data_IF_559046410628
#
_entry.id   IF_559046410628
#
_cell.length_a   1.000
_cell.length_b   1.000
_cell.length_c   1.000
_cell.angle_alpha   90.00
_cell.angle_beta   90.00
_cell.angle_gamma   90.00
#
_symmetry.space_group_name_H-M   'P 1'
#
loop_
_entity.id
_entity.type
_entity.pdbx_description
1 polymer ?
#
# COMPACT_ATOMS: atom_id res chain seq x y z
N UNK A 1 -33.16 -41.68 38.08
CA UNK A 1 -33.63 -42.06 36.92
C UNK A 1 -33.60 -40.75 36.35
N UNK A 2 -32.61 -40.05 35.50
CA UNK A 2 -32.34 -40.74 34.11
C UNK A 2 -30.88 -40.01 33.54
N UNK A 3 -30.26 -40.22 33.25
CA UNK A 3 -28.79 -40.00 32.81
C UNK A 3 -29.33 -40.01 30.84
N UNK A 4 -28.71 -38.92 30.40
CA UNK A 4 -29.23 -39.24 28.87
C UNK A 4 -28.02 -37.60 28.08
N UNK A 5 -27.43 -37.58 27.02
CA UNK A 5 -26.19 -38.74 26.80
C UNK A 5 -25.00 -37.95 25.22
N UNK A 6 -23.83 -38.03 25.72
CA UNK A 6 -22.97 -37.58 25.02
C UNK A 6 -23.33 -37.86 23.40
N UNK A 7 -22.98 -36.77 22.86
CA UNK A 7 -22.74 -37.12 21.24
C UNK A 7 -21.44 -36.53 20.38
N UNK A 8 -20.18 -37.47 20.47
CA UNK A 8 -19.31 -36.62 19.76
C UNK A 8 -19.12 -36.93 18.47
N UNK A 9 -18.57 -35.80 17.94
CA UNK A 9 -19.19 -36.05 16.54
C UNK A 9 -17.19 -35.91 15.98
N UNK A 10 -16.91 -37.43 15.73
CA UNK A 10 -15.83 -37.22 14.94
C UNK A 10 -15.69 -36.86 13.72
N UNK A 11 -14.86 -35.83 12.85
CA UNK A 11 -14.51 -35.48 11.77
C UNK A 11 -13.60 -36.73 10.86
N UNK A 12 -13.62 -37.33 10.09
CA UNK A 12 -12.77 -37.96 9.36
C UNK A 12 -12.85 -37.54 8.01
N UNK A 13 -11.11 -37.41 8.37
CA UNK A 13 -10.58 -36.20 7.41
C UNK A 13 -10.27 -37.48 6.18
N UNK A 14 -10.98 -36.98 5.10
CA UNK A 14 -10.40 -37.74 3.42
C UNK A 14 -9.45 -37.45 2.95
N UNK A 15 -8.77 -37.79 2.87
CA UNK A 15 -7.60 -37.48 2.15
C UNK A 15 -7.78 -38.02 0.47
N UNK A 16 -7.70 -37.42 -0.42
CA UNK A 16 -7.83 -38.27 -1.61
C UNK A 16 -6.89 -37.73 -2.41
N UNK A 17 -5.76 -38.57 -2.57
CA UNK A 17 -5.10 -38.93 -3.43
C UNK A 17 -5.35 -38.95 -4.67
N UNK A 18 -4.91 -38.21 -5.86
CA UNK A 18 -4.89 -38.36 -6.91
C UNK A 18 -3.61 -38.59 -7.53
N UNK A 19 -3.19 -39.12 -8.61
CA UNK A 19 -1.81 -39.93 -8.51
C UNK A 19 -1.83 -39.54 -10.53
N UNK A 20 -1.08 -38.95 -10.88
CA UNK A 20 -0.25 -39.75 -12.48
C UNK A 20 -0.12 -38.02 -12.93
N UNK A 21 1.68 -37.96 -13.58
CA UNK A 21 1.79 -38.93 -14.58
C UNK A 21 4.03 -38.97 -14.78
N UNK A 22 3.93 -39.89 -15.40
CA UNK A 22 5.12 -39.84 -15.16
C UNK A 22 6.10 -39.75 -16.35
N UNK A 23 7.32 -39.66 -16.09
CA UNK A 23 8.81 -39.49 -17.13
C UNK A 23 8.51 -38.78 -18.27
N UNK A 24 9.66 -38.59 -19.03
CA UNK A 24 10.64 -38.63 -19.49
C UNK A 24 12.59 -38.25 -19.29
N UNK A 25 12.88 -39.42 -18.94
CA UNK A 25 14.40 -39.28 -19.15
C UNK A 25 14.90 -38.82 -20.79
N UNK A 26 16.25 -37.73 -20.05
CA UNK A 26 17.28 -37.66 -21.92
C UNK A 26 18.20 -38.44 -21.51
N UNK A 27 18.44 -39.15 -22.75
CA UNK A 27 19.68 -39.98 -22.83
C UNK A 27 20.76 -39.04 -23.09
N UNK A 28 22.07 -39.31 -22.65
CA UNK A 28 23.18 -38.57 -22.73
C UNK A 28 23.85 -39.33 -23.97
N UNK A 29 24.00 -38.54 -25.51
CA UNK A 29 25.08 -39.24 -26.60
C UNK A 29 25.98 -38.16 -26.93
N UNK A 30 27.45 -38.18 -27.00
CA UNK A 30 28.32 -37.89 -27.64
C UNK A 30 28.70 -37.22 -29.25
N UNK A 31 28.88 -36.23 -29.60
CA UNK A 31 30.27 -36.62 -30.70
C UNK A 31 29.49 -36.10 -31.65
N UNK A 32 30.32 -34.88 -31.67
CA UNK A 32 31.01 -34.32 -33.11
C UNK A 32 30.88 -34.41 -34.46
N UNK A 33 30.18 -33.48 -35.00
CA UNK A 33 30.46 -32.71 -36.75
C UNK A 33 30.88 -31.87 -36.59
N UNK A 34 31.93 -31.09 -37.15
CA UNK A 34 32.51 -29.84 -37.91
C UNK A 34 31.54 -29.47 -39.11
N UNK A 35 31.19 -28.53 -39.14
CA UNK A 35 31.01 -28.21 -40.78
C UNK A 35 31.24 -26.30 -41.00
N UNK A 36 32.27 -26.14 -41.08
CA UNK A 36 32.61 -24.74 -41.23
C UNK A 36 31.37 -24.06 -42.65
N UNK A 37 31.23 -22.97 -42.37
CA UNK A 37 30.60 -22.16 -43.47
C UNK A 37 30.07 -20.53 -43.15
N UNK A 38 31.22 -19.92 -43.55
CA UNK A 38 30.90 -18.28 -43.77
C UNK A 38 30.63 -17.40 -43.15
N UNK A 39 31.36 -16.49 -42.19
CA UNK A 39 30.35 -15.43 -41.95
C UNK A 39 30.53 -14.69 -42.77
N UNK A 40 29.69 -13.92 -42.91
CA UNK A 40 28.54 -12.56 -43.76
C UNK A 40 28.85 -11.74 -42.78
N UNK A 41 29.67 -10.57 -42.76
CA UNK A 41 29.48 -9.59 -42.10
C UNK A 41 28.23 -8.65 -42.31
N UNK A 42 27.38 -8.70 -41.30
CA UNK A 42 26.02 -7.95 -41.99
C UNK A 42 26.22 -6.09 -40.31
N UNK A 43 26.83 -5.44 -40.91
CA UNK A 43 26.47 -4.04 -39.88
C UNK A 43 24.99 -3.67 -39.85
N UNK A 44 24.87 -3.07 -38.91
CA UNK A 44 23.60 -2.50 -38.48
C UNK A 44 22.82 -3.46 -37.94
N UNK A 45 22.24 -2.93 -36.32
CA UNK A 45 21.87 -1.77 -36.24
C UNK A 45 21.94 -1.68 -34.37
N UNK A 46 22.61 -0.80 -34.24
CA UNK A 46 22.47 -0.34 -32.54
C UNK A 46 21.15 0.01 -32.13
N UNK A 47 21.03 -1.07 -31.04
CA UNK A 47 19.78 -0.40 -30.60
C UNK A 47 19.90 0.44 -30.02
N UNK A 48 19.33 1.20 -30.17
CA UNK A 48 18.91 2.39 -29.27
C UNK A 48 18.17 2.09 -27.84
N UNK A 49 18.94 1.36 -27.08
CA UNK A 49 18.57 1.87 -25.70
C UNK A 49 17.51 2.88 -25.28
N UNK A 50 16.55 3.46 -25.89
CA UNK A 50 15.50 4.44 -25.24
C UNK A 50 15.52 3.99 -23.87
N UNK A 51 16.88 4.93 -22.92
CA UNK A 51 16.74 4.45 -21.45
C UNK A 51 15.29 5.30 -21.27
N UNK A 52 14.38 4.63 -20.70
CA UNK A 52 13.13 5.27 -20.23
C UNK A 52 13.33 6.28 -19.50
N UNK A 53 12.91 7.48 -19.23
CA UNK A 53 13.26 8.81 -18.73
C UNK A 53 12.44 8.35 -17.20
N UNK A 54 13.20 8.09 -16.12
CA UNK A 54 13.35 7.94 -14.82
C UNK A 54 12.20 8.98 -14.21
N UNK A 55 11.83 8.92 -13.38
CA UNK A 55 11.43 9.70 -12.43
C UNK A 55 12.82 10.72 -11.17
N UNK A 56 12.05 12.14 -11.65
CA UNK A 56 12.66 12.91 -10.17
C UNK A 56 12.20 13.28 -9.16
N UNK A 57 11.45 12.55 -8.37
CA UNK A 57 11.11 13.00 -7.19
C UNK A 57 12.09 13.05 -6.15
N UNK A 58 11.77 14.22 -5.39
CA UNK A 58 12.26 14.44 -3.81
C UNK A 58 11.39 14.15 -3.01
N UNK A 59 11.83 13.72 -1.56
CA UNK A 59 11.08 13.69 -0.70
C UNK A 59 10.39 14.51 -0.33
N UNK A 60 9.41 14.36 0.42
CA UNK A 60 8.65 15.58 0.65
C UNK A 60 8.12 14.88 2.12
N UNK A 61 8.93 16.25 3.30
CA UNK A 61 8.41 16.17 4.44
C UNK A 61 7.61 16.20 5.17
N UNK A 62 6.13 16.42 4.26
CA UNK A 62 4.98 16.80 5.05
C UNK A 62 4.31 16.50 4.00
N UNK A 63 3.11 15.66 3.74
CA UNK A 63 2.40 14.93 3.18
C UNK A 63 1.35 14.67 4.13
N UNK A 64 0.20 15.10 2.80
CA UNK A 64 -1.24 14.71 3.95
C UNK A 64 -1.93 14.86 2.84
N UNK A 65 -3.33 13.48 2.77
CA UNK A 65 -4.57 13.45 1.93
C UNK A 65 -5.26 14.31 2.14
N UNK A 66 -6.54 15.09 0.90
CA UNK A 66 -7.35 16.01 1.23
C UNK A 66 -8.47 15.19 2.19
N UNK A 67 -8.69 14.34 2.21
CA UNK A 67 -9.69 13.12 2.77
C UNK A 67 -9.44 13.83 4.75
N UNK A 68 -8.17 13.20 4.67
CA UNK A 68 -7.58 13.44 6.24
C UNK A 68 -7.43 14.91 6.77
N UNK A 69 -7.07 15.97 5.72
CA UNK A 69 -7.31 17.21 5.84
C UNK A 69 -8.40 17.53 6.26
N UNK A 70 -9.68 17.22 5.48
CA UNK A 70 -11.07 17.66 5.51
C UNK A 70 -11.91 17.57 6.89
N UNK A 71 -11.61 16.20 7.14
CA UNK A 71 -12.12 15.33 8.25
C UNK A 71 -11.48 16.05 9.71
N UNK A 72 -9.83 16.42 9.82
CA UNK A 72 -8.85 16.79 10.85
C UNK A 72 -8.54 18.21 10.82
N UNK A 73 -9.41 19.29 9.72
CA UNK A 73 -9.12 20.55 9.77
C UNK A 73 -7.84 20.87 10.30
N UNK A 74 -8.03 22.68 9.58
CA UNK A 74 -6.02 23.21 9.56
C UNK A 74 -5.30 22.87 10.95
N UNK A 75 -6.37 23.25 11.54
CA UNK A 75 -5.62 23.49 12.97
C UNK A 75 -4.88 22.42 13.09
N UNK A 76 -5.20 21.37 13.24
CA UNK A 76 -4.27 20.05 13.33
C UNK A 76 -3.38 19.73 12.50
N UNK A 77 -3.84 20.10 10.79
CA UNK A 77 -2.93 20.19 9.84
C UNK A 77 -1.37 21.21 10.40
N UNK A 78 -1.92 22.16 10.70
CA UNK A 78 -0.98 23.04 11.45
C UNK A 78 0.08 22.67 12.73
N UNK A 79 -0.78 21.68 13.16
CA UNK A 79 0.14 21.38 14.48
C UNK A 79 1.16 19.93 13.88
N UNK A 80 0.87 19.20 13.10
CA UNK A 80 1.12 18.64 12.42
C UNK A 80 2.74 18.76 11.64
N UNK A 81 2.47 19.93 10.97
CA UNK A 81 3.75 20.88 10.08
C UNK A 81 4.64 21.35 11.37
N UNK A 82 4.23 21.84 12.46
CA UNK A 82 4.86 22.09 13.48
C UNK A 82 5.52 20.69 14.03
N UNK A 83 4.92 19.79 14.79
CA UNK A 83 5.35 18.74 15.02
C UNK A 83 6.88 18.41 13.99
N UNK A 84 6.74 18.17 13.03
CA UNK A 84 7.76 18.03 11.83
C UNK A 84 8.63 18.90 11.61
N UNK A 85 8.27 20.00 11.92
CA UNK A 85 9.32 20.78 11.69
C UNK A 85 10.42 20.93 13.31
N UNK A 86 9.86 20.54 14.38
CA UNK A 86 10.13 20.79 15.59
C UNK A 86 11.35 19.36 15.63
N UNK A 87 10.65 18.12 14.98
CA UNK A 87 11.70 16.98 14.71
C UNK A 87 13.09 16.94 14.15
N UNK A 88 12.94 17.61 13.22
CA UNK A 88 13.85 17.99 12.18
C UNK A 88 14.76 19.04 12.36
N UNK A 89 14.77 20.23 13.78
CA UNK A 89 15.42 20.41 14.38
C UNK A 89 15.97 20.31 15.46
N UNK A 90 15.35 19.41 15.74
CA UNK A 90 15.81 18.30 17.02
C UNK A 90 15.49 18.98 18.05
N UNK A 91 14.25 19.78 18.25
CA UNK A 91 13.32 20.51 19.21
C UNK A 91 12.72 19.41 19.76
N UNK A 92 12.26 19.18 20.53
CA UNK A 92 11.14 18.15 22.05
C UNK A 92 9.96 18.63 22.25
N UNK A 93 9.54 20.44 21.43
CA UNK A 93 8.15 21.19 21.89
C UNK A 93 8.03 21.62 20.23
N UNK A 94 6.72 21.83 20.72
CA UNK A 94 5.98 22.23 18.84
C UNK A 94 4.57 23.18 19.52
N UNK A 95 4.40 24.23 18.53
CA UNK A 95 3.17 25.11 18.71
C UNK A 95 1.88 24.36 18.25
N UNK A 96 0.78 24.42 19.00
CA UNK A 96 -0.51 23.67 18.80
C UNK A 96 -1.13 24.45 19.63
N UNK A 97 -2.55 24.48 18.87
CA UNK A 97 -3.71 25.69 19.44
C UNK A 97 -4.40 25.24 21.11
N UNK A 98 -4.71 23.60 20.77
CA UNK A 98 -5.64 22.94 21.83
C UNK A 98 -4.85 21.69 22.27
N UNK A 99 -4.70 21.35 23.70
CA UNK A 99 -4.74 19.89 24.22
C UNK A 99 -5.18 18.92 22.91
N UNK A 100 -6.25 18.82 23.24
CA UNK A 100 -7.21 18.30 21.67
C UNK A 100 -6.95 17.90 20.86
N UNK A 101 -6.50 19.34 20.12
CA UNK A 101 -5.45 19.41 18.54
C UNK A 101 -4.01 18.51 18.59
N UNK A 102 -3.28 18.64 19.77
CA UNK A 102 -2.77 17.92 20.14
C UNK A 102 -2.66 15.93 20.56
N UNK A 103 -3.54 15.96 21.28
CA UNK A 103 -3.84 14.11 21.45
C UNK A 103 -4.58 13.92 20.34
N UNK A 104 -4.90 14.79 19.28
CA UNK A 104 -5.45 13.69 18.07
C UNK A 104 -4.51 14.07 16.92
N UNK A 105 -3.92 14.97 17.00
CA UNK A 105 -2.68 14.92 16.21
C UNK A 105 -1.75 13.73 15.99
N UNK A 106 -0.82 13.97 17.34
CA UNK A 106 0.04 13.01 17.21
C UNK A 106 -0.53 11.61 17.87
N UNK A 107 -1.64 11.49 18.19
CA UNK A 107 -2.18 10.02 17.87
C UNK A 107 -2.46 9.09 16.80
N UNK A 108 -2.16 10.00 15.69
CA UNK A 108 -2.92 9.57 14.18
C UNK A 108 -1.80 10.09 13.13
N UNK A 109 -1.60 11.05 13.25
CA UNK A 109 -0.67 11.80 12.02
C UNK A 109 0.72 11.15 11.93
N UNK A 110 1.43 10.46 12.95
CA UNK A 110 2.64 10.13 12.83
C UNK A 110 2.66 8.36 11.85
N UNK A 111 1.91 7.87 12.79
CA UNK A 111 1.35 6.25 12.19
C UNK A 111 1.15 6.74 10.54
N UNK A 112 0.18 7.37 10.16
CA UNK A 112 -0.47 7.74 8.88
C UNK A 112 0.76 8.15 7.85
N UNK A 113 1.42 9.34 8.07
CA UNK A 113 2.42 10.30 7.41
C UNK A 113 3.65 10.50 7.84
N UNK A 114 4.47 9.49 8.58
CA UNK A 114 5.71 10.16 9.21
C UNK A 114 6.43 8.40 9.72
N UNK A 115 6.72 7.67 8.74
CA UNK A 115 6.68 6.01 8.97
C UNK A 115 8.25 6.01 10.23
N UNK A 116 9.26 6.94 9.90
CA UNK A 116 9.85 7.12 10.84
C UNK A 116 9.77 7.41 12.32
N UNK A 117 9.55 8.74 12.66
CA UNK A 117 8.83 9.41 13.45
C UNK A 117 7.54 8.73 14.23
N UNK A 118 6.86 7.83 13.63
CA UNK A 118 6.17 7.08 14.74
C UNK A 118 7.08 6.05 15.81
N UNK A 119 8.03 5.70 14.85
CA UNK A 119 8.51 4.57 15.54
C UNK A 119 9.58 4.93 16.65
N UNK A 120 10.36 6.07 16.57
CA UNK A 120 10.92 7.03 17.12
C UNK A 120 11.22 8.54 18.21
N UNK A 121 9.10 8.50 17.91
CA UNK A 121 9.40 9.65 18.78
C UNK A 121 7.81 9.02 19.61
N UNK A 122 7.50 9.48 20.74
CA UNK A 122 6.23 9.67 21.41
C UNK A 122 5.81 10.94 21.92
N UNK A 123 4.58 10.02 21.91
CA UNK A 123 3.58 11.47 23.33
C UNK A 123 4.20 11.66 24.76
N UNK A 124 4.29 12.40 25.26
CA UNK A 124 4.66 12.39 26.37
C UNK A 124 3.11 12.50 27.81
N UNK A 125 2.40 12.30 26.86
CA UNK A 125 0.73 12.18 27.08
C UNK A 125 0.63 13.24 28.43
N UNK A 126 -0.12 12.17 29.54
CA UNK A 126 -0.95 14.09 30.40
C UNK A 126 -0.33 15.08 30.77
N UNK A 127 -0.49 16.22 30.44
CA UNK A 127 0.98 17.41 31.05
C UNK A 127 1.44 17.97 29.74
N UNK A 128 1.53 16.71 28.46
CA UNK A 128 2.59 17.61 27.37
C UNK A 128 2.15 18.67 26.79
N UNK A 129 0.64 19.38 26.84
CA UNK A 129 0.28 20.52 26.53
C UNK A 129 0.41 21.26 27.60
N UNK A 130 0.71 22.88 27.20
CA UNK A 130 0.91 23.90 28.11
C UNK A 130 0.74 25.07 27.18
N UNK A 131 -0.11 25.67 27.13
CA UNK A 131 0.32 27.45 26.80
C UNK A 131 0.79 27.70 25.38
N UNK A 132 0.00 26.52 24.89
CA UNK A 132 -0.29 26.78 23.42
C UNK A 132 0.93 26.47 22.33
N UNK A 133 2.08 25.13 23.75
CA UNK A 133 2.91 24.22 23.08
C UNK A 133 2.18 23.19 23.68
N UNK A 134 2.98 21.73 23.11
CA UNK A 134 3.26 20.27 23.30
C UNK A 134 4.31 20.25 23.06
N UNK A 135 4.35 19.38 24.26
CA UNK A 135 6.49 18.65 24.10
C UNK A 135 5.72 17.28 23.86
N UNK A 136 7.27 16.33 23.27
CA UNK A 136 6.89 14.96 22.89
C UNK A 136 8.35 14.36 23.60
N UNK A 137 8.96 12.98 23.43
CA UNK A 137 10.20 12.57 23.66
C UNK A 137 10.79 11.57 22.57
N UNK A 138 12.02 11.97 22.07
CA UNK A 138 13.15 10.81 21.33
C UNK A 138 13.37 9.18 22.11
N UNK A 139 12.70 8.57 21.43
CA UNK A 139 12.94 7.22 22.14
C UNK A 139 14.65 6.52 21.80
N UNK A 140 15.30 7.04 20.64
CA UNK A 140 16.85 7.39 20.29
C UNK A 140 16.64 8.51 20.25
N UNK A 141 18.79 8.47 20.65
CA UNK A 141 19.39 9.91 20.85
C UNK A 141 18.97 10.94 18.95
N UNK A 142 18.43 11.88 19.08
CA UNK A 142 18.16 12.61 18.21
C UNK A 142 19.09 13.17 16.54
N UNK A 143 19.99 12.84 16.80
CA UNK A 143 21.18 12.26 15.73
C UNK A 143 20.67 10.76 14.88
N UNK A 144 20.73 10.10 15.84
CA UNK A 144 20.25 8.55 15.18
C UNK A 144 19.20 8.89 14.57
N UNK A 145 18.09 9.18 15.29
CA UNK A 145 16.29 9.51 14.08
C UNK A 145 16.64 10.09 13.04
N UNK A 146 17.63 11.51 13.10
CA UNK A 146 17.97 12.21 11.90
C UNK A 146 19.02 11.26 10.88
N UNK A 147 19.84 10.53 11.24
CA UNK A 147 20.20 9.58 10.22
C UNK A 147 19.26 8.32 9.16
N UNK A 148 18.22 7.68 10.61
CA UNK A 148 17.22 6.83 10.22
C UNK A 148 16.46 7.37 9.37
N UNK A 149 16.13 9.19 9.52
CA UNK A 149 15.01 9.56 8.35
C UNK A 149 15.95 9.98 7.08
N UNK A 150 16.93 9.84 7.20
CA UNK A 150 17.79 10.49 6.14
C UNK A 150 18.05 8.63 4.92
N UNK A 151 18.08 7.57 5.84
CA UNK A 151 18.02 6.41 5.15
C UNK A 151 17.08 6.22 4.36
N UNK A 152 15.92 6.48 5.41
CA UNK A 152 14.38 6.60 4.62
C UNK A 152 13.99 7.34 3.69
N UNK A 153 14.43 8.49 3.58
CA UNK A 153 14.24 9.45 2.34
C UNK A 153 14.82 9.16 1.51
N UNK A 154 16.10 8.26 1.59
CA UNK A 154 16.71 7.50 0.06
C UNK A 154 16.08 6.80 -0.25
N UNK A 155 15.73 5.72 0.76
CA UNK A 155 15.18 3.98 0.35
C UNK A 155 13.75 4.85 -0.59
N UNK A 156 12.75 5.81 0.10
CA UNK A 156 11.75 6.65 -0.55
C UNK A 156 11.74 7.07 -2.14
N UNK A 157 12.73 7.73 -2.30
CA UNK A 157 13.08 8.79 -3.33
C UNK A 157 13.58 7.41 -4.19
N UNK A 158 14.44 6.47 -3.77
CA UNK A 158 14.57 5.43 -4.93
C UNK A 158 13.95 4.66 -5.70
N UNK A 159 13.28 3.90 -4.56
CA UNK A 159 11.39 3.23 -5.05
C UNK A 159 10.90 4.58 -5.82
N UNK A 160 10.38 5.72 -5.75
CA UNK A 160 9.67 6.20 -6.85
C UNK A 160 10.44 6.39 -7.83
N UNK A 161 11.91 6.75 -8.12
CA UNK A 161 13.01 7.13 -9.24
C UNK A 161 13.04 5.94 -10.04
N UNK A 162 12.87 4.57 -9.24
CA UNK A 162 13.10 3.45 -10.06
C UNK A 162 11.64 2.98 -10.45
N UNK A 163 10.62 3.07 -10.57
CA UNK A 163 8.94 2.73 -10.94
C UNK A 163 8.36 3.74 -11.51
N UNK A 164 8.53 5.15 -11.16
CA UNK A 164 7.90 5.55 -11.73
C UNK A 164 8.30 6.67 -12.58
N UNK A 165 7.62 7.64 -13.34
CA UNK A 165 8.30 8.54 -14.47
C UNK A 165 7.67 10.22 -14.05
N UNK A 166 8.20 10.87 -14.42
CA UNK A 166 7.68 12.46 -14.25
C UNK A 166 6.44 12.57 -14.97
N UNK A 167 6.56 12.29 -16.13
CA UNK A 167 5.59 12.47 -16.82
C UNK A 167 3.86 11.60 -16.69
N UNK A 168 3.99 10.06 -15.79
CA UNK A 168 3.00 9.65 -15.09
C UNK A 168 2.06 10.52 -14.91
N UNK A 169 0.90 10.04 -15.32
CA UNK A 169 -0.77 10.63 -15.13
C UNK A 169 -0.97 9.45 -13.46
N UNK A 170 -1.35 10.18 -12.88
CA UNK A 170 -2.38 9.99 -11.26
C UNK A 170 -2.60 8.23 -11.47
N UNK A 171 -3.39 7.89 -12.78
CA UNK A 171 -3.52 6.68 -12.92
C UNK A 171 -2.70 5.61 -13.22
N UNK A 172 -1.48 5.78 -13.92
CA UNK A 172 -0.08 5.54 -14.45
C UNK A 172 0.88 5.09 -13.00
N UNK A 173 0.72 6.14 -11.84
CA UNK A 173 1.32 6.32 -10.52
C UNK A 173 0.89 4.96 -9.93
N UNK A 174 -0.27 5.13 -9.43
CA UNK A 174 -1.49 3.88 -8.73
C UNK A 174 -1.28 2.54 -9.41
N UNK A 175 -1.19 2.64 -11.09
CA UNK A 175 -0.76 1.41 -11.08
C UNK A 175 0.66 0.91 -11.19
N UNK A 176 1.70 1.58 -11.30
CA UNK A 176 2.87 1.13 -11.45
C UNK A 176 3.35 0.85 -10.05
N UNK A 177 2.70 1.87 -8.86
CA UNK A 177 3.08 1.45 -7.30
C UNK A 177 2.27 -0.02 -7.09
N UNK A 178 1.20 0.11 -7.72
CA UNK A 178 -0.17 -1.28 -6.90
C UNK A 178 1.10 -2.56 -7.56
N UNK A 179 1.69 -2.48 -8.62
CA UNK A 179 2.16 -3.74 -9.50
C UNK A 179 3.72 -3.61 -9.17
N UNK A 180 4.05 -2.63 -8.03
CA UNK A 180 5.62 -2.92 -7.56
C UNK A 180 5.13 -3.49 -5.84
N UNK A 181 4.26 -3.11 -5.50
CA UNK A 181 3.70 -3.93 -4.42
C UNK A 181 3.77 -4.94 -4.35
N UNK A 182 2.87 -5.62 -5.41
CA UNK A 182 2.71 -7.13 -5.32
C UNK A 182 3.95 -7.75 -5.93
N UNK A 183 4.99 -7.21 -6.70
CA UNK A 183 6.05 -7.76 -6.94
C UNK A 183 7.10 -7.79 -5.77
N UNK A 184 7.24 -6.79 -4.89
CA UNK A 184 8.53 -6.50 -3.91
C UNK A 184 8.20 -6.77 -2.36
N UNK A 185 6.70 -7.26 -1.96
CA UNK A 185 6.45 -7.24 -0.62
C UNK A 185 5.96 -8.82 -0.71
N UNK A 186 6.38 -9.35 0.37
CA UNK A 186 5.44 -10.79 1.07
C UNK A 186 4.41 -10.12 1.79
N UNK A 187 3.58 -10.87 2.11
CA UNK A 187 2.49 -10.89 3.40
C UNK A 187 2.82 -11.51 4.44
N UNK A 188 2.69 -10.50 5.57
CA UNK A 188 3.62 -12.14 7.27
C UNK A 188 2.62 -12.31 8.01
N UNK A 189 1.85 -13.58 7.44
CA UNK A 189 1.23 -14.60 8.20
C UNK A 189 1.66 -14.49 9.24
N UNK A 190 2.86 -14.69 9.67
CA UNK A 190 3.44 -15.44 11.14
C UNK A 190 3.05 -14.01 12.18
N UNK A 191 3.27 -12.62 11.58
CA UNK A 191 2.91 -11.86 12.54
C UNK A 191 1.37 -11.79 12.01
N UNK A 192 0.71 -11.64 11.55
CA UNK A 192 -0.92 -11.83 11.61
C UNK A 192 -1.33 -12.54 12.18
N UNK A 193 -1.16 -13.48 12.53
CA UNK A 193 -1.59 -15.35 13.39
C UNK A 193 -0.98 -14.78 14.72
N UNK A 194 0.24 -14.23 15.02
CA UNK A 194 0.06 -14.15 16.32
C UNK A 194 -0.98 -12.64 17.30
N UNK A 195 -1.44 -12.00 16.02
CA UNK A 195 -2.49 -10.98 17.10
C UNK A 195 -3.27 -11.36 17.31
N UNK A 196 -3.73 -12.74 16.59
CA UNK A 196 -4.79 -13.19 17.70
C UNK A 196 -4.47 -13.64 19.01
N UNK A 197 -3.09 -13.69 19.81
CA UNK A 197 -2.70 -14.09 20.71
C UNK A 197 -2.02 -13.33 21.81
N UNK A 198 -1.32 -12.63 20.85
CA UNK A 198 -0.77 -11.45 21.70
C UNK A 198 -0.64 -10.45 20.87
N UNK A 199 -0.71 -9.15 21.87
CA UNK A 199 -0.34 -7.57 21.24
C UNK A 199 1.41 -7.40 20.39
N UNK A 200 1.26 -7.84 19.18
CA UNK A 200 2.45 -7.74 18.29
C UNK A 200 3.09 -6.00 18.20
N UNK A 201 4.12 -6.13 19.06
CA UNK A 201 4.81 -3.88 18.75
C UNK A 201 5.23 -4.17 17.12
N UNK A 202 5.72 -2.68 16.55
CA UNK A 202 6.59 -2.48 15.85
C UNK A 202 5.24 -2.84 14.21
N UNK A 203 4.60 -2.69 14.40
CA UNK A 203 3.40 -2.51 13.04
C UNK A 203 3.55 -1.24 12.44
N UNK A 204 3.80 -0.98 11.34
CA UNK A 204 4.10 0.04 11.09
C UNK A 204 4.56 0.41 9.48
N UNK A 205 4.59 1.45 8.72
CA UNK A 205 5.31 1.40 7.17
C UNK A 205 6.49 1.58 7.06
N UNK A 206 7.37 1.79 8.16
CA UNK A 206 8.84 1.66 8.33
C UNK A 206 9.43 0.37 8.59
N UNK A 207 8.77 -0.72 9.19
CA UNK A 207 8.73 -2.35 9.06
C UNK A 207 8.53 -2.46 8.07
N UNK A 208 7.63 -2.18 7.10
CA UNK A 208 7.13 -3.21 6.17
C UNK A 208 8.20 -2.79 4.71
N UNK A 209 8.76 -1.17 4.74
CA UNK A 209 9.58 -0.68 3.30
C UNK A 209 10.72 -1.73 3.74
N UNK A 210 11.29 -1.74 5.14
CA UNK A 210 12.89 -2.31 5.59
C UNK A 210 12.75 -3.43 5.72
N UNK A 211 12.19 -3.97 6.09
CA UNK A 211 11.98 -5.75 6.15
C UNK A 211 11.27 -6.62 4.71
N UNK A 212 10.74 -5.55 3.89
CA UNK A 212 9.55 -5.94 2.66
C UNK A 212 8.72 -7.18 3.17
N UNK A 213 8.45 -7.44 4.56
CA UNK A 213 7.21 -8.07 5.09
C UNK A 213 6.38 -7.42 6.16
N UNK A 214 4.91 -7.41 5.61
CA UNK A 214 4.10 -7.01 6.69
C UNK A 214 2.78 -7.67 6.59
N UNK A 215 1.60 -6.66 7.42
CA UNK A 215 0.34 -7.49 7.16
C UNK A 215 -0.46 -6.39 6.36
N UNK A 216 -1.90 -6.21 6.39
CA UNK A 216 -2.92 -5.28 5.80
C UNK A 216 -2.79 -3.95 5.84
N UNK A 217 -2.60 -4.08 7.57
CA UNK A 217 -2.30 -2.38 7.94
C UNK A 217 -1.29 -1.79 7.43
N UNK A 218 -0.02 -1.81 7.31
CA UNK A 218 1.33 -1.59 7.08
C UNK A 218 1.60 -1.41 5.62
N UNK A 219 0.85 -2.51 4.94
CA UNK A 219 0.69 -1.89 3.34
C UNK A 219 -0.17 -1.10 3.35
N UNK A 220 -1.36 -0.97 3.27
CA UNK A 220 -2.25 -0.28 3.27
C UNK A 220 -1.34 1.41 3.58
N UNK A 221 -0.74 1.58 4.37
CA UNK A 221 -0.26 2.58 5.03
C UNK A 221 0.89 3.35 3.78
N UNK A 222 1.83 2.04 3.62
CA UNK A 222 2.65 2.28 2.87
C UNK A 222 2.53 2.48 1.84
N UNK A 223 1.71 1.76 0.76
CA UNK A 223 0.78 2.05 -0.48
C UNK A 223 0.48 3.47 -0.50
N UNK A 224 -0.19 4.20 0.24
CA UNK A 224 -0.72 5.40 0.53
C UNK A 224 0.35 6.54 0.65
N UNK A 225 1.23 6.60 1.38
CA UNK A 225 2.42 7.05 1.68
C UNK A 225 3.66 7.61 0.66
N UNK A 226 3.78 6.14 0.03
CA UNK A 226 4.54 6.49 -1.60
C UNK A 226 3.58 7.32 -2.52
N UNK A 227 1.92 6.69 -2.96
CA UNK A 227 0.92 7.78 -3.50
C UNK A 227 1.68 9.42 -3.20
N UNK A 228 1.14 10.08 -2.05
CA UNK A 228 1.30 11.11 -1.46
C UNK A 228 2.62 11.73 -1.44
N UNK A 229 3.65 11.18 -1.89
CA UNK A 229 4.86 11.60 -1.84
C UNK A 229 4.88 11.09 -3.47
N UNK A 230 4.51 10.59 -4.11
CA UNK A 230 4.64 10.96 -5.72
C UNK A 230 3.27 11.86 -5.94
N UNK A 231 2.42 12.59 -4.96
CA UNK A 231 1.32 13.53 -5.53
C UNK A 231 0.53 13.02 -5.62
N UNK A 232 -0.22 11.96 -5.79
CA UNK A 232 -1.16 11.58 -5.51
C UNK A 232 -2.31 11.23 -4.45
N UNK A 233 -3.66 11.75 -4.03
CA UNK A 233 -4.35 11.68 -2.87
C UNK A 233 -4.40 10.44 -2.65
N UNK A 234 -4.33 10.39 -1.47
CA UNK A 234 -4.60 8.78 -1.32
C UNK A 234 -4.34 9.05 0.39
N UNK A 235 -5.56 7.72 0.96
CA UNK A 235 -5.56 7.19 2.33
C UNK A 235 -5.68 6.42 2.58
N UNK A 236 -5.40 5.67 3.83
CA UNK A 236 -6.41 4.46 4.61
C UNK A 236 -7.61 4.36 4.81
N UNK A 237 -8.10 3.03 3.83
CA UNK A 237 -9.43 2.69 4.51
C UNK A 237 -9.20 1.22 5.20
N UNK A 238 -10.28 0.99 6.04
CA UNK A 238 -10.63 0.00 6.52
C UNK A 238 -11.98 -0.74 6.71
N UNK A 239 -12.06 -1.82 7.01
CA UNK A 239 -13.50 -2.71 7.32
C UNK A 239 -13.20 -3.80 7.91
N UNK A 240 -14.67 -4.60 7.99
CA UNK A 240 -14.67 -5.68 8.74
C UNK A 240 -15.32 -6.70 8.11
N UNK A 241 -14.71 -7.83 8.07
CA UNK A 241 -15.45 -9.35 7.36
C UNK A 241 -16.85 -9.35 8.11
N UNK A 242 -17.81 -9.48 7.42
CA UNK A 242 -19.25 -9.71 7.80
C UNK A 242 -19.81 -10.98 8.66
N UNK A 243 -18.79 -11.85 9.04
CA UNK A 243 -19.11 -13.11 9.10
C UNK A 243 -18.40 -13.70 10.01
N UNK A 244 -16.93 -13.77 10.11
CA UNK A 244 -15.37 -13.31 10.19
C UNK A 244 -15.75 -12.61 12.01
N UNK A 245 -15.90 -11.12 11.44
CA UNK A 245 -15.43 -9.95 12.38
C UNK A 245 -14.45 -9.29 12.03
N UNK A 246 -13.21 -10.18 11.28
CA UNK A 246 -12.11 -9.61 10.93
C UNK A 246 -11.50 -8.84 10.09
N UNK A 247 -10.68 -7.89 11.04
CA UNK A 247 -10.33 -6.24 10.15
C UNK A 247 -9.28 -6.29 9.18
N UNK A 248 -9.76 -5.61 8.10
CA UNK A 248 -8.37 -5.39 7.05
C UNK A 248 -8.71 -3.90 6.74
N UNK A 249 -7.49 -4.15 6.04
CA UNK A 249 -7.01 -1.83 5.73
C UNK A 249 -6.32 -2.22 4.20
N UNK A 250 -7.06 -0.84 3.39
CA UNK A 250 -6.25 -1.28 2.17
C UNK A 250 -6.01 0.72 2.13
N UNK A 251 -6.68 0.70 0.94
CA UNK A 251 -6.05 2.66 0.42
C UNK A 251 -7.11 3.07 -0.43
N UNK A 252 -7.15 4.11 -0.23
CA UNK A 252 -8.25 4.63 -0.76
C UNK A 252 -8.15 5.57 -1.77
N UNK A 253 -7.96 6.26 -2.73
CA UNK A 253 -7.33 6.70 -3.72
C UNK A 253 -8.35 8.00 -4.44
N UNK A 254 -7.79 8.99 -4.36
CA UNK A 254 -8.59 10.48 -4.95
C UNK A 254 -7.92 10.89 -6.39
N UNK A 255 -8.27 10.40 -7.58
CA UNK A 255 -8.51 11.20 -8.86
C UNK A 255 -9.51 11.64 -9.78
N UNK A 256 -8.88 13.18 -10.22
CA UNK A 256 -10.00 14.00 -10.66
C UNK A 256 -11.14 14.52 -9.76
N UNK A 257 -10.89 14.57 -8.82
CA UNK A 257 -12.26 14.66 -7.68
C UNK A 257 -13.25 13.06 -7.60
N UNK A 258 -12.42 11.68 -8.29
CA UNK A 258 -13.25 10.73 -8.48
C UNK A 258 -12.70 9.63 -7.04
N UNK A 259 -13.03 9.23 -6.36
CA UNK A 259 -12.73 8.16 -5.18
C UNK A 259 -12.73 6.59 -5.20
N UNK A 260 -11.59 5.79 -5.41
CA UNK A 260 -11.71 4.26 -5.47
C UNK A 260 -10.97 4.14 -4.27
N UNK A 261 -11.03 2.11 -4.68
CA UNK A 261 -10.49 1.39 -3.49
C UNK A 261 -9.18 0.81 -4.05
N UNK A 262 -8.34 1.01 -3.38
CA UNK A 262 -6.99 0.14 -3.71
C UNK A 262 -6.40 -0.48 -3.07
N UNK A 263 -6.33 -1.85 -3.32
CA UNK A 263 -5.47 -3.04 -2.57
C UNK A 263 -4.54 -4.03 -2.78
N UNK A 264 -3.65 -3.44 -2.59
CA UNK A 264 -2.03 -4.27 -3.47
C UNK A 264 -1.75 -5.42 -1.98
N UNK A 265 -2.30 -5.60 -0.55
CA UNK A 265 -2.69 -6.64 0.43
C UNK A 265 -2.80 -7.98 -0.34
N UNK A 266 -4.41 -8.11 -1.14
CA UNK A 266 -4.63 -9.44 -1.78
C UNK A 266 -4.14 -10.17 -3.09
N UNK A 267 -3.00 -9.45 -3.94
CA UNK A 267 -2.47 -9.39 -5.28
C UNK A 267 -0.67 -9.28 -4.41
N UNK A 268 -0.81 -9.80 -3.28
CA UNK A 268 0.75 -9.78 -3.23
C UNK A 268 1.45 -10.88 -3.37
N UNK A 269 2.71 -10.79 -3.87
CA UNK A 269 3.11 -12.51 -4.76
C UNK A 269 1.97 -12.97 -5.95
N UNK A 270 0.81 -12.36 -6.61
CA UNK A 270 0.55 -12.76 -7.28
C UNK A 270 0.65 -11.88 -8.58
N UNK A 271 1.92 -10.84 -8.41
CA UNK A 271 2.18 -10.42 -10.10
C UNK A 271 1.39 -9.29 -10.36
N UNK A 272 0.84 -9.89 -11.48
CA UNK A 272 0.18 -8.57 -12.38
C UNK A 272 -1.17 -8.59 -12.10
N UNK A 273 -1.88 -9.44 -11.16
CA UNK A 273 -3.42 -9.23 -10.83
C UNK A 273 -3.80 -7.61 -10.76
N UNK A 274 -5.07 -7.41 -11.35
CA UNK A 274 -5.85 -6.14 -11.25
C UNK A 274 -6.74 -6.35 -10.32
N UNK A 275 -7.01 -7.73 -9.72
CA UNK A 275 -8.62 -7.83 -9.47
C UNK A 275 -9.00 -6.78 -8.09
N UNK A 276 -7.87 -6.13 -7.39
CA UNK A 276 -8.43 -5.27 -6.32
C UNK A 276 -7.90 -4.13 -6.88
N UNK A 277 -7.41 -3.53 -8.09
CA UNK A 277 -7.43 -2.01 -8.57
C UNK A 277 -8.63 -1.23 -8.69
N UNK A 278 -8.65 -0.01 -8.31
CA UNK A 278 -9.66 1.15 -8.35
C UNK A 278 -11.14 0.66 -8.80
N UNK A 279 -11.29 0.02 -7.50
CA UNK A 279 -12.90 -0.62 -6.80
C UNK A 279 -13.58 0.38 -6.68
N UNK A 280 -15.10 0.63 -7.30
CA UNK A 280 -16.15 1.19 -6.08
C UNK A 280 -16.26 0.58 -4.95
N UNK A 281 -17.06 0.73 -3.98
CA UNK A 281 -17.50 0.84 -2.58
C UNK A 281 -18.46 -0.47 -3.32
N UNK A 282 -19.05 -0.66 -3.57
CA UNK A 282 -20.09 -1.68 -4.30
C UNK A 282 -19.14 -2.81 -4.42
N UNK A 283 -18.12 -2.81 -5.44
CA UNK A 283 -17.41 -3.88 -5.69
C UNK A 283 -16.20 -4.63 -4.68
N UNK A 284 -15.72 -3.36 -3.77
CA UNK A 284 -15.07 -3.33 -2.43
C UNK A 284 -15.57 -4.42 -1.66
N UNK A 285 -16.72 -4.05 -1.32
CA UNK A 285 -17.48 -4.49 0.01
C UNK A 285 -18.19 -5.95 -0.56
N UNK A 286 -17.88 -6.14 -1.68
CA UNK A 286 -18.83 -7.99 -2.63
C UNK A 286 -17.27 -8.77 -2.36
N UNK A 287 -15.90 -8.21 -3.08
CA UNK A 287 -14.91 -9.08 -2.60
C UNK A 287 -14.83 -8.91 -1.52
N UNK A 288 -14.69 -7.82 -0.47
CA UNK A 288 -14.04 -8.77 0.60
C UNK A 288 -14.95 -8.96 1.79
N UNK A 289 -16.68 -9.21 1.28
CA UNK A 289 -17.48 -9.34 2.15
C UNK A 289 -17.82 -8.51 3.59
N UNK A 290 -17.89 -7.21 3.43
CA UNK A 290 -17.85 -5.99 4.14
C UNK A 290 -19.31 -5.34 3.86
N UNK A 291 -19.60 -4.91 5.16
CA UNK A 291 -20.83 -3.75 5.23
C UNK A 291 -19.92 -2.41 4.66
N UNK A 292 -20.97 -1.64 3.77
CA UNK A 292 -20.38 -0.12 3.67
C UNK A 292 -20.48 0.78 4.67
N UNK A 293 -21.31 0.28 5.06
CA UNK A 293 -21.33 1.07 6.69
C UNK A 293 -20.58 0.77 7.75
N UNK A 294 -19.85 -0.12 7.61
CA UNK A 294 -18.72 -0.63 8.38
C UNK A 294 -17.40 -0.32 7.85
N UNK A 295 -17.36 0.35 6.73
CA UNK A 295 -15.83 1.01 6.10
C UNK A 295 -15.76 2.12 7.18
N UNK A 296 -14.50 2.44 6.42
CA UNK A 296 -13.85 3.42 7.57
C UNK A 296 -13.04 4.49 6.54
N UNK A 297 -13.01 5.38 6.42
CA UNK A 297 -11.77 5.93 5.54
C UNK A 297 -11.27 6.88 6.17
N UNK A 298 -9.84 7.24 5.73
CA UNK A 298 -8.91 8.11 6.62
C UNK A 298 -8.55 7.70 8.12
N UNK A 299 -9.57 7.22 9.08
CA UNK A 299 -9.39 6.89 10.56
C UNK A 299 -10.86 6.98 11.09
N UNK A 300 -10.68 5.62 12.18
CA UNK A 300 -11.83 6.20 13.20
C UNK A 300 -11.67 7.27 14.34
N UNK A 301 -12.00 8.57 13.67
CA UNK A 301 -11.74 9.98 14.48
C UNK A 301 -12.93 10.12 14.73
N UNK A 302 -13.50 11.32 15.52
CA UNK A 302 -14.91 11.81 16.31
C UNK A 302 -16.22 11.37 15.68
N UNK A 303 -16.81 10.53 16.13
CA UNK A 303 -18.25 9.55 16.19
C UNK A 303 -19.32 10.40 15.29
N UNK A 304 -18.86 11.86 14.52
CA UNK A 304 -19.76 12.30 13.51
C UNK A 304 -19.07 12.58 12.24
N UNK A 305 -17.82 12.12 12.17
CA UNK A 305 -17.29 12.12 10.56
C UNK A 305 -16.24 10.91 11.12
N UNK A 306 -16.42 10.04 10.12
CA UNK A 306 -15.67 8.37 10.03
C UNK A 306 -15.54 8.79 8.54
N UNK A 307 -15.27 9.52 7.43
CA UNK A 307 -14.79 9.28 5.88
C UNK A 307 -16.29 8.50 5.37
N UNK A 308 -17.45 8.33 5.75
CA UNK A 308 -19.01 7.66 5.02
C UNK A 308 -19.62 8.72 4.12
N UNK A 309 -19.52 10.07 4.33
CA UNK A 309 -19.00 10.66 3.14
C UNK A 309 -18.73 11.03 2.02
N UNK A 310 -17.41 10.63 2.07
CA UNK A 310 -16.74 9.71 0.55
C UNK A 310 -17.73 8.44 0.20
N UNK A 311 -17.47 8.52 -1.13
CA UNK A 311 -18.42 7.54 -1.74
C UNK A 311 -17.35 6.87 -3.20
N UNK A 312 -17.24 5.87 -3.29
CA UNK A 312 -16.10 5.46 -4.74
C UNK A 312 -17.43 4.76 -5.39
N UNK A 313 -18.04 5.49 -6.11
CA UNK A 313 -19.47 4.88 -7.18
C UNK A 313 -19.02 5.12 -8.47
N UNK A 314 -17.95 5.58 -8.98
CA UNK A 314 -16.99 5.27 -10.41
C UNK A 314 -16.69 3.96 -10.83
N UNK A 315 -17.54 3.37 -11.75
CA UNK A 315 -17.14 1.99 -12.44
C UNK A 315 -16.04 1.90 -13.49
N UNK A 316 -15.57 3.37 -14.00
CA UNK A 316 -14.84 3.24 -15.37
C UNK A 316 -13.92 2.58 -15.12
N UNK A 317 -13.28 1.70 -14.40
CA UNK A 317 -12.01 0.58 -14.42
C UNK A 317 -12.68 -0.75 -13.68
N UNK A 318 -13.99 -0.81 -14.03
CA UNK A 318 -14.89 -1.74 -14.06
C UNK A 318 -14.25 -3.06 -15.38
N UNK A 319 -13.78 -2.90 -16.27
CA UNK A 319 -13.17 -4.21 -17.05
C UNK A 319 -11.91 -4.70 -16.64
N UNK A 320 -10.74 -3.64 -15.42
CA UNK A 320 -9.57 -4.15 -15.31
C UNK A 320 -10.16 -5.29 -14.26
N UNK A 321 -11.41 -5.22 -13.44
CA UNK A 321 -11.21 -6.74 -12.59
C UNK A 321 -11.35 -7.68 -12.71
N UNK A 322 -10.38 -8.85 -12.21
CA UNK A 322 -9.95 -9.99 -12.37
C UNK A 322 -8.90 -9.78 -13.23
N UNK A 323 -8.40 -9.37 -13.65
CA UNK A 323 -7.86 -9.28 -15.07
C UNK A 323 -5.88 -9.32 -14.68
N UNK A 324 -5.48 -9.34 -15.76
CA UNK A 324 -4.08 -9.37 -15.53
C UNK A 324 -3.47 -8.65 -16.38
N UNK A 325 -2.32 -7.53 -16.08
CA UNK A 325 -1.50 -6.57 -16.93
C UNK A 325 -0.57 -7.32 -17.40
N UNK A 326 -0.90 -6.93 -18.72
CA UNK A 326 0.78 -7.37 -19.81
C UNK A 326 1.58 -6.35 -20.12
N UNK A 327 0.78 -5.01 -19.96
CA UNK A 327 1.69 -3.84 -20.37
C UNK A 327 0.62 -2.56 -20.23
N UNK A 328 1.42 -1.41 -20.19
CA UNK A 328 0.52 -0.11 -20.63
C UNK A 328 1.26 0.42 -21.04
N UNK A 329 0.98 1.61 -22.15
CA UNK A 329 1.66 2.78 -23.08
C UNK A 329 0.75 3.97 -22.74
N UNK A 330 2.09 4.49 -21.92
CA UNK A 330 1.60 6.04 -21.44
C UNK A 330 1.92 7.01 -22.74
N UNK A 331 2.14 6.94 -24.04
CA UNK A 331 1.78 8.19 -24.94
C UNK A 331 0.44 7.52 -25.54
N UNK A 332 0.06 6.71 -25.52
CA UNK A 332 -1.20 5.80 -26.21
C UNK A 332 -2.81 6.40 -24.99
N UNK A 333 -2.07 5.84 -23.76
CA UNK A 333 -3.25 5.96 -22.86
C UNK A 333 -3.78 4.96 -22.62
N UNK A 334 -3.13 3.81 -22.95
CA UNK A 334 -3.82 2.09 -22.90
C UNK A 334 -2.97 1.37 -21.80
N UNK A 335 -3.77 0.79 -21.14
CA UNK A 335 -3.65 -0.55 -20.64
C UNK A 335 -3.62 -1.88 -21.36
N UNK A 336 -3.01 -2.33 -21.69
CA UNK A 336 -2.76 -3.97 -22.21
C UNK A 336 -3.26 -4.67 -21.00
N UNK A 337 -4.07 -5.76 -20.98
CA UNK A 337 -4.35 -6.85 -20.18
C UNK A 337 -5.31 -8.45 -20.56
N UNK A 338 -5.20 -9.36 -20.26
CA UNK A 338 -5.70 -10.44 -20.21
C UNK A 338 -6.54 -9.88 -19.06
N UNK A 339 -8.41 -10.42 -19.37
CA UNK A 339 -9.46 -10.52 -18.41
C UNK A 339 -9.13 -11.85 -17.91
N UNK A 340 -10.75 -11.66 -17.04
CA UNK A 340 -10.85 -12.98 -16.03
C UNK A 340 -11.20 -14.58 -16.78
N UNK A 341 -11.15 -14.50 -18.40
CA UNK A 341 -11.87 -15.30 -19.15
C UNK A 341 -10.42 -15.80 -20.03
N UNK A 342 -9.41 -15.22 -20.01
CA UNK A 342 -7.88 -15.46 -20.71
C UNK A 342 -8.30 -14.39 -21.88
N UNK A 343 -8.85 -13.69 -22.32
CA UNK A 343 -8.81 -12.91 -23.81
C UNK A 343 -7.72 -11.51 -23.54
N UNK A 344 -6.92 -11.61 -24.88
CA UNK A 344 -6.29 -10.05 -24.57
C UNK A 344 -7.17 -9.22 -24.67
N UNK A 345 -7.35 -7.74 -24.27
CA UNK A 345 -7.83 -6.83 -24.04
C UNK A 345 -7.32 -5.52 -23.90
N UNK A 346 -7.66 -4.19 -24.39
CA UNK A 346 -7.40 -2.98 -23.92
C UNK A 346 -8.39 -2.17 -23.46
N UNK A 347 -7.44 -1.53 -22.62
CA UNK A 347 -8.01 -0.60 -21.96
C UNK A 347 -7.78 0.80 -22.35
N UNK A 348 -8.75 1.84 -22.89
CA UNK A 348 -8.51 3.63 -22.23
C UNK A 348 -8.71 4.21 -21.30
N UNK A 349 -7.73 4.87 -20.63
CA UNK A 349 -7.97 5.77 -19.68
C UNK A 349 -7.46 7.20 -20.18
N UNK A 350 -7.67 7.57 -21.32
CA UNK A 350 -7.58 8.71 -21.75
C UNK A 350 -8.61 9.88 -20.64
N UNK A 351 -9.35 9.47 -20.19
CA UNK A 351 -10.78 10.23 -20.11
C UNK A 351 -9.86 11.08 -18.11
N UNK A 352 -8.63 10.08 -18.19
CA UNK A 352 -7.92 10.11 -16.76
C UNK A 352 -6.35 10.85 -17.05
N UNK A 353 -6.06 11.62 -18.24
CA UNK A 353 -4.51 11.96 -18.82
C UNK A 353 -4.63 13.10 -18.64
#
# INVERSE_FOLDING_TARGET
MKRSLIKTVTVVLTVCVLSGCSAVTTPTTDGTTESETSIETSESTEATTTTEARGHYEYKPVVMSSIFLDIMGEDMYDAYKNYIRAVQNGEDEFEVKTEDDYNWMIGQFPNKFQPVYEVYTESNYGGAFKDGKATFQYKIPKEELAQKQAEFETLVTDILNEVLRNDYSDVEKVLALYIYFSNNYTYDYDTYNKMSDEAVQGICAYRFFTTKHGICAECATAFSFLLLQAGVDATVCGGNDEVTGEGHAWTYVTINGKNYHVDPTYVMSSGNCLSYFMMTDEQRCKEGNFKKDSMCVACHYKSDRNGNEYNADDDFFAPLWGGTLVSFDHAKKLIYYIDADGNPKTFDYSAFG
#
